data_IF_818802669056
#
_entry.id   IF_818802669056
#
_cell.length_a   1.000
_cell.length_b   1.000
_cell.length_c   1.000
_cell.angle_alpha   90.00
_cell.angle_beta   90.00
_cell.angle_gamma   90.00
#
_symmetry.space_group_name_H-M   'P 1'
#
loop_
_entity.id
_entity.type
_entity.pdbx_description
1 polymer ?
#
# COMPACT_ATOMS: atom_id res chain seq x y z
N UNK A 1 -36.68 0.26 -6.94
CA UNK A 1 -36.12 -0.47 -5.80
C UNK A 1 -34.56 -0.92 -6.16
N UNK A 2 -33.69 -0.21 -5.80
CA UNK A 2 -32.28 -1.49 -5.69
C UNK A 2 -31.88 -2.75 -4.56
N UNK A 3 -32.11 -3.45 -5.37
CA UNK A 3 -32.19 -4.69 -4.47
C UNK A 3 -30.85 -4.88 -3.51
N UNK A 4 -31.10 -4.93 -2.05
CA UNK A 4 -30.17 -4.87 -1.23
C UNK A 4 -29.31 -6.48 -0.91
N UNK A 5 -28.47 -6.75 -2.22
CA UNK A 5 -27.91 -8.22 -1.39
C UNK A 5 -26.90 -8.23 -0.63
N UNK A 6 -26.90 -8.57 0.62
CA UNK A 6 -26.53 -8.47 2.01
C UNK A 6 -25.52 -9.69 1.27
N UNK A 7 -24.11 -9.68 1.46
CA UNK A 7 -23.14 -10.04 1.47
C UNK A 7 -21.96 -10.24 1.40
N UNK A 8 -21.06 -11.48 2.98
CA UNK A 8 -20.48 -10.98 3.72
C UNK A 8 -18.76 -11.80 3.45
N UNK A 9 -17.83 -11.62 3.68
CA UNK A 9 -16.88 -12.64 2.84
C UNK A 9 -16.97 -13.83 3.69
N UNK A 10 -16.89 -15.16 2.59
CA UNK A 10 -16.94 -16.34 3.36
C UNK A 10 -15.69 -16.87 4.20
N UNK A 11 -16.01 -18.51 4.56
CA UNK A 11 -14.83 -18.77 5.60
C UNK A 11 -13.32 -19.26 4.84
N UNK A 12 -12.43 -18.66 5.28
CA UNK A 12 -11.01 -18.77 4.45
C UNK A 12 -10.23 -19.77 5.54
N UNK A 13 -10.52 -20.98 5.10
CA UNK A 13 -9.35 -22.57 5.76
C UNK A 13 -8.44 -21.76 6.20
N UNK A 14 -7.33 -20.93 5.71
CA UNK A 14 -5.87 -20.41 5.79
C UNK A 14 -5.70 -20.34 7.74
N UNK A 15 -7.33 -19.50 7.98
CA UNK A 15 -7.94 -18.95 9.39
C UNK A 15 -8.66 -19.43 10.07
N UNK A 16 -8.82 -20.43 10.48
CA UNK A 16 -9.68 -21.63 10.59
C UNK A 16 -10.04 -21.07 12.42
N UNK A 17 -8.86 -20.75 12.70
CA UNK A 17 -9.40 -20.13 14.42
C UNK A 17 -10.50 -19.21 14.45
N UNK A 18 -10.85 -18.99 15.65
CA UNK A 18 -11.67 -18.29 16.52
C UNK A 18 -11.20 -16.40 16.34
N UNK A 19 -10.16 -16.60 16.20
CA UNK A 19 -9.16 -14.91 16.28
C UNK A 19 -9.15 -14.49 14.93
N UNK A 20 -9.37 -14.12 14.67
CA UNK A 20 -9.68 -13.21 12.80
C UNK A 20 -8.43 -12.34 13.09
N UNK A 21 -7.76 -11.82 13.72
CA UNK A 21 -6.78 -10.48 13.44
C UNK A 21 -5.81 -10.92 12.05
N UNK A 22 -5.18 -11.89 11.96
CA UNK A 22 -4.46 -12.38 11.15
C UNK A 22 -5.05 -12.47 9.91
N UNK A 23 -6.62 -12.80 9.58
CA UNK A 23 -6.86 -12.70 8.46
C UNK A 23 -7.44 -11.26 7.73
N UNK A 24 -7.95 -10.20 8.99
CA UNK A 24 -8.00 -8.75 8.81
C UNK A 24 -6.55 -8.62 8.30
N UNK A 25 -5.03 -8.60 9.06
CA UNK A 25 -4.18 -7.93 8.37
C UNK A 25 -3.48 -8.44 7.18
N UNK A 26 -3.74 -9.83 6.54
CA UNK A 26 -3.44 -9.79 5.73
C UNK A 26 -3.81 -9.79 4.55
N UNK A 27 -5.57 -9.51 4.85
CA UNK A 27 -6.12 -9.10 3.69
C UNK A 27 -6.19 -7.56 3.43
N UNK A 28 -5.48 -6.74 4.56
CA UNK A 28 -5.08 -5.36 4.02
C UNK A 28 -4.06 -5.26 3.17
N UNK A 29 -2.73 -6.68 3.50
CA UNK A 29 -1.47 -6.22 2.85
C UNK A 29 -1.54 -6.84 1.70
N UNK A 30 -2.28 -7.69 1.44
CA UNK A 30 -2.61 -8.49 -0.41
C UNK A 30 -3.71 -7.20 -0.63
N UNK A 31 -4.31 -6.74 -0.42
CA UNK A 31 -5.53 -5.57 -1.31
C UNK A 31 -4.34 -4.41 -1.73
N UNK A 32 -3.32 -3.94 -0.98
CA UNK A 32 -2.28 -2.91 -1.57
C UNK A 32 -0.91 -3.87 -1.95
N UNK A 33 -0.52 -4.40 -1.68
CA UNK A 33 0.23 -5.48 -2.81
C UNK A 33 -0.76 -5.43 -4.20
N UNK A 34 -2.04 -6.04 -4.47
CA UNK A 34 -2.38 -6.34 -5.51
C UNK A 34 -2.28 -5.04 -6.23
N UNK A 35 -3.02 -4.19 -5.44
CA UNK A 35 -3.28 -2.70 -6.24
C UNK A 35 -1.63 -1.91 -6.87
N UNK A 36 -0.37 -2.25 -5.72
CA UNK A 36 0.60 -2.10 -6.50
C UNK A 36 0.99 -2.37 -7.92
N UNK A 37 0.74 -4.03 -8.05
CA UNK A 37 1.16 -4.84 -8.84
C UNK A 37 0.46 -4.92 -9.99
N UNK A 38 -1.15 -4.84 -9.79
CA UNK A 38 -1.92 -4.95 -10.83
C UNK A 38 -3.38 -3.72 -11.16
N UNK A 39 -2.73 -2.65 -10.36
CA UNK A 39 -4.04 -1.76 -10.76
C UNK A 39 -5.34 -1.93 -9.52
N UNK A 40 -5.55 -0.38 -9.35
CA UNK A 40 -7.17 -0.66 -8.63
C UNK A 40 -8.26 -1.33 -9.19
N UNK A 41 -8.17 -1.45 -10.68
CA UNK A 41 -9.27 -1.91 -11.48
C UNK A 41 -9.55 -3.69 -11.78
N UNK A 42 -8.16 -3.90 -11.04
CA UNK A 42 -8.14 -5.56 -11.22
C UNK A 42 -9.02 -6.23 -10.17
N UNK A 43 -10.17 -6.94 -10.91
CA UNK A 43 -11.83 -7.35 -10.01
C UNK A 43 -10.78 -8.15 -8.65
N UNK A 44 -10.21 -9.62 -8.94
CA UNK A 44 -9.49 -9.90 -7.61
C UNK A 44 -8.83 -8.83 -6.42
N UNK A 45 -8.90 -7.85 -6.77
CA UNK A 45 -8.34 -7.23 -5.66
C UNK A 45 -9.41 -6.40 -4.56
N UNK A 46 -10.67 -6.66 -5.30
CA UNK A 46 -11.85 -5.71 -4.65
C UNK A 46 -12.28 -6.32 -3.59
N UNK A 47 -12.07 -7.96 -3.63
CA UNK A 47 -12.27 -9.30 -2.96
C UNK A 47 -11.69 -8.85 -1.43
N UNK A 48 -10.55 -8.76 -1.43
CA UNK A 48 -9.60 -8.59 -0.79
C UNK A 48 -9.85 -6.93 -0.14
N UNK A 49 -10.50 -6.08 -0.48
CA UNK A 49 -10.50 -4.80 -0.07
C UNK A 49 -12.46 -5.04 0.70
N UNK A 50 -12.75 -5.80 0.31
CA UNK A 50 -14.42 -6.19 0.84
C UNK A 50 -13.96 -6.31 1.99
N UNK A 51 -13.04 -7.39 2.09
CA UNK A 51 -12.91 -8.95 3.33
C UNK A 51 -12.05 -7.68 4.13
N UNK A 52 -11.09 -6.95 3.92
CA UNK A 52 -10.88 -6.04 5.18
C UNK A 52 -11.39 -5.19 5.66
N UNK A 53 -12.30 -4.66 5.10
CA UNK A 53 -13.56 -3.63 5.49
C UNK A 53 -14.41 -4.40 6.09
N UNK A 54 -14.56 -5.70 5.60
CA UNK A 54 -15.39 -6.32 6.70
C UNK A 54 -15.39 -7.04 8.22
N UNK A 55 -13.80 -7.01 8.61
CA UNK A 55 -13.14 -7.95 9.56
C UNK A 55 -12.64 -6.95 10.29
N UNK A 56 -11.76 -6.18 9.54
CA UNK A 56 -11.35 -4.98 10.39
C UNK A 56 -11.94 -4.01 10.66
N UNK A 57 -11.76 -3.48 12.52
CA UNK A 57 -11.69 -2.31 12.59
C UNK A 57 -11.48 -0.94 12.13
N UNK A 58 -12.02 0.21 12.20
CA UNK A 58 -11.44 1.30 11.28
C UNK A 58 -10.43 2.12 12.03
N UNK A 59 -10.39 2.21 13.15
CA UNK A 59 -9.32 2.98 13.81
C UNK A 59 -7.65 2.07 13.22
N UNK A 60 -7.72 0.37 13.00
CA UNK A 60 -6.64 0.01 12.30
C UNK A 60 -6.13 0.23 11.29
N UNK A 61 -6.88 0.64 10.38
CA UNK A 61 -6.94 0.66 8.55
C UNK A 61 -6.58 2.20 8.64
N UNK A 62 -7.09 3.31 9.72
CA UNK A 62 -6.68 4.91 9.99
C UNK A 62 -5.01 4.83 10.38
N UNK A 63 -4.95 3.93 11.18
CA UNK A 63 -3.64 3.77 11.65
C UNK A 63 -2.29 3.02 10.79
N UNK A 64 -2.95 1.83 10.17
CA UNK A 64 -1.97 1.28 9.28
C UNK A 64 -1.65 2.44 7.99
N UNK A 65 -2.76 2.97 7.64
CA UNK A 65 -2.97 4.02 6.43
C UNK A 65 -2.20 5.14 6.83
N UNK A 66 -1.71 5.79 7.90
CA UNK A 66 -1.07 6.88 8.37
C UNK A 66 0.29 6.49 8.37
N UNK A 67 0.45 5.56 8.63
CA UNK A 67 2.28 4.63 8.98
C UNK A 67 2.25 4.52 7.87
N UNK A 68 1.94 3.88 6.57
CA UNK A 68 2.36 3.96 5.23
C UNK A 68 2.85 5.20 4.59
N UNK A 69 1.77 6.38 4.86
CA UNK A 69 2.01 7.32 4.16
C UNK A 69 2.89 8.18 4.78
N UNK A 70 3.23 7.90 6.36
CA UNK A 70 4.34 7.86 6.82
C UNK A 70 5.73 7.53 5.67
N UNK A 71 5.96 6.38 5.81
CA UNK A 71 7.18 5.74 5.25
C UNK A 71 7.02 5.49 3.95
N UNK A 72 6.28 6.15 3.08
CA UNK A 72 6.73 6.10 1.69
C UNK A 72 6.83 7.76 1.33
N UNK A 73 5.99 8.70 2.41
CA UNK A 73 7.41 10.39 2.20
C UNK A 73 8.27 9.76 2.56
N UNK A 74 8.64 9.67 3.63
CA UNK A 74 9.96 9.42 4.22
C UNK A 74 11.04 8.82 3.24
N UNK A 75 10.78 8.09 2.68
CA UNK A 75 11.31 6.73 1.69
C UNK A 75 11.38 7.77 0.64
N UNK A 76 10.35 8.27 -0.33
CA UNK A 76 10.75 9.58 -1.08
C UNK A 76 11.25 11.01 -0.77
N UNK A 77 11.28 10.92 0.34
CA UNK A 77 12.50 12.07 0.59
C UNK A 77 13.92 11.73 0.23
N UNK A 78 14.36 10.48 0.99
CA UNK A 78 15.15 9.95 1.02
C UNK A 78 15.79 10.21 -0.89
N UNK A 79 14.67 9.27 -1.77
CA UNK A 79 15.11 9.17 -2.87
C UNK A 79 15.73 10.72 -3.99
N UNK A 80 14.68 11.10 -3.75
CA UNK A 80 14.47 12.45 -4.19
C UNK A 80 16.17 13.49 -3.71
N UNK A 81 16.23 13.33 -2.33
CA UNK A 81 17.40 13.47 -1.70
C UNK A 81 18.55 13.16 -2.74
N UNK A 82 18.37 12.21 -3.04
CA UNK A 82 19.98 11.08 -3.58
C UNK A 82 19.99 11.38 -4.90
N UNK A 83 18.77 11.87 -5.76
CA UNK A 83 18.73 12.06 -7.06
C UNK A 83 19.29 12.94 -7.22
N UNK A 84 18.90 14.33 -6.51
CA UNK A 84 19.51 15.92 -6.36
C UNK A 84 20.61 15.59 -6.01
N UNK A 85 21.19 15.25 -4.95
CA UNK A 85 22.61 15.05 -4.87
C UNK A 85 23.57 14.54 -6.40
N UNK A 86 23.05 13.43 -6.99
CA UNK A 86 23.34 12.36 -7.84
C UNK A 86 24.02 13.86 -8.77
N UNK A 87 22.47 14.76 -9.07
CA UNK A 87 22.21 15.96 -10.08
C UNK A 87 23.33 17.52 -10.12
N UNK A 88 23.39 17.34 -8.86
CA UNK A 88 24.66 18.36 -8.03
C UNK A 88 26.25 17.92 -8.47
N UNK A 89 26.34 16.38 -8.31
CA UNK A 89 28.13 16.12 -8.37
C UNK A 89 28.08 15.84 -10.10
N UNK A 90 27.09 15.55 -11.22
CA UNK A 90 27.15 15.33 -12.26
C UNK A 90 27.57 16.98 -13.14
N UNK A 91 26.78 18.29 -12.34
CA UNK A 91 26.84 19.44 -12.57
C UNK A 91 28.13 20.44 -12.14
N UNK A 92 28.47 19.49 -10.98
CA UNK A 92 30.01 20.13 -10.59
C UNK A 92 30.72 19.59 -11.28
N UNK A 93 30.94 18.21 -12.18
CA UNK A 93 32.24 17.65 -13.09
C UNK A 93 31.84 18.07 -14.37
N UNK A 94 30.57 18.84 -14.58
CA UNK A 94 30.60 19.16 -16.34
C UNK A 94 31.51 21.00 -16.43
N UNK A 95 31.34 21.35 -15.19
CA UNK A 95 31.46 22.73 -15.06
C UNK A 95 33.41 22.90 -14.98
N UNK A 96 33.65 21.81 -13.94
CA UNK A 96 35.15 21.16 -13.97
C UNK A 96 36.30 21.02 -15.44
N UNK A 97 34.76 20.10 -16.41
CA UNK A 97 35.48 19.91 -17.95
C UNK A 97 35.77 21.25 -18.62
N UNK A 98 34.65 22.17 -18.14
CA UNK A 98 34.39 22.82 -18.81
C UNK A 98 35.24 24.21 -19.30
N UNK A 99 35.93 23.98 -17.91
CA UNK A 99 37.14 25.09 -18.00
C UNK A 99 38.74 24.57 -17.84
N UNK A 100 38.97 23.54 -18.84
CA UNK A 100 39.59 22.89 -19.08
C UNK A 100 40.58 22.93 -20.77
#
# INVERSE_FOLDING_TARGET
MSEIKLSTPGFDARFPQQNQTKHCFQSYLDYHKCVALKGEEFAPCQIFLKTMNSLCPTSWLEEWDDQRGMYISQFIGYYILDMIYSIFQYRFQFYSIKFK
#
